data_IF_713134902972
#
_entry.id   IF_713134902972
#
_cell.length_a   1.000
_cell.length_b   1.000
_cell.length_c   1.000
_cell.angle_alpha   90.00
_cell.angle_beta   90.00
_cell.angle_gamma   90.00
#
_symmetry.space_group_name_H-M   'P 1'
#
loop_
_entity.id
_entity.type
_entity.pdbx_description
1 polymer ?
#
# COMPACT_ATOMS: atom_id res chain seq x y z
N UNK A 1 -40.98 -75.61 27.02
CA UNK A 1 -40.74 -74.14 26.52
C UNK A 1 -39.68 -75.00 24.99
N UNK A 2 -40.23 -74.60 24.19
CA UNK A 2 -39.81 -75.20 23.02
C UNK A 2 -38.31 -74.27 22.28
N UNK A 3 -37.43 -75.36 22.32
CA UNK A 3 -35.79 -74.47 21.15
C UNK A 3 -36.70 -73.79 20.10
N UNK A 4 -37.66 -74.10 19.42
CA UNK A 4 -38.43 -73.25 18.09
C UNK A 4 -38.66 -72.17 18.56
N UNK A 5 -38.87 -71.76 19.32
CA UNK A 5 -39.68 -69.96 19.66
C UNK A 5 -38.28 -69.08 20.04
N UNK A 6 -37.49 -69.87 20.37
CA UNK A 6 -36.55 -69.10 21.11
C UNK A 6 -35.76 -68.62 20.05
N UNK A 7 -35.35 -69.61 18.63
CA UNK A 7 -34.73 -68.83 17.92
C UNK A 7 -35.21 -68.31 16.58
N UNK A 8 -36.80 -68.56 16.72
CA UNK A 8 -37.97 -67.58 15.92
C UNK A 8 -37.54 -66.18 15.91
N UNK A 9 -37.47 -66.08 17.82
CA UNK A 9 -37.59 -64.40 18.30
C UNK A 9 -35.91 -64.01 18.34
N UNK A 10 -34.84 -64.56 18.08
CA UNK A 10 -33.50 -64.14 17.87
C UNK A 10 -33.38 -63.61 16.12
N UNK A 11 -34.09 -64.17 15.73
CA UNK A 11 -33.87 -63.88 14.05
C UNK A 11 -34.60 -62.90 13.43
N UNK A 12 -36.15 -62.98 14.42
CA UNK A 12 -37.09 -61.52 14.38
C UNK A 12 -36.28 -60.65 14.86
N UNK A 13 -35.43 -60.36 16.31
CA UNK A 13 -34.73 -59.39 17.14
C UNK A 13 -33.36 -58.91 15.98
N UNK A 14 -33.08 -59.83 15.15
CA UNK A 14 -31.98 -59.13 14.10
C UNK A 14 -32.21 -58.83 13.21
N UNK A 15 -33.50 -59.11 12.63
CA UNK A 15 -34.30 -58.84 11.38
C UNK A 15 -34.51 -57.04 12.21
N UNK A 16 -35.33 -56.82 12.96
CA UNK A 16 -35.63 -55.49 13.59
C UNK A 16 -34.07 -55.08 13.98
N UNK A 17 -32.62 -55.15 14.12
CA UNK A 17 -31.86 -54.13 14.55
C UNK A 17 -31.56 -54.07 13.05
N UNK A 18 -31.49 -55.20 11.70
CA UNK A 18 -31.11 -54.54 10.42
C UNK A 18 -32.10 -53.77 9.71
N UNK A 19 -33.60 -53.60 10.02
CA UNK A 19 -34.22 -52.44 9.75
C UNK A 19 -34.45 -51.01 10.12
N UNK A 20 -33.51 -51.04 11.82
CA UNK A 20 -33.35 -50.23 13.08
C UNK A 20 -32.35 -49.40 12.10
N UNK A 21 -31.07 -49.98 11.82
CA UNK A 21 -29.88 -49.41 11.64
C UNK A 21 -29.23 -48.44 10.11
N UNK A 22 -30.78 -49.20 9.20
CA UNK A 22 -30.86 -48.97 7.41
C UNK A 22 -31.21 -47.38 7.86
N UNK A 23 -32.02 -46.81 8.67
CA UNK A 23 -32.19 -45.27 8.43
C UNK A 23 -31.00 -44.54 9.22
N UNK A 24 -30.53 -44.84 9.98
CA UNK A 24 -29.47 -44.03 10.51
C UNK A 24 -28.44 -44.24 9.51
N UNK A 25 -27.89 -45.56 9.12
CA UNK A 25 -27.03 -45.49 7.90
C UNK A 25 -27.27 -44.38 6.68
N UNK A 26 -28.69 -44.17 6.27
CA UNK A 26 -28.73 -43.38 5.32
C UNK A 26 -28.33 -41.97 5.85
N UNK A 27 -29.23 -41.68 7.26
CA UNK A 27 -29.01 -40.22 7.86
C UNK A 27 -27.62 -40.16 8.11
N UNK A 28 -26.65 -40.72 8.42
CA UNK A 28 -25.28 -40.44 8.51
C UNK A 28 -24.42 -40.31 7.31
N UNK A 29 -25.03 -40.98 6.24
CA UNK A 29 -24.64 -40.96 4.97
C UNK A 29 -25.09 -39.26 4.06
N UNK A 30 -25.96 -39.09 4.67
CA UNK A 30 -26.53 -37.45 3.98
C UNK A 30 -26.02 -36.35 4.71
N UNK A 31 -25.70 -36.46 5.92
CA UNK A 31 -25.35 -36.03 7.24
C UNK A 31 -23.73 -35.72 6.73
N UNK A 32 -22.85 -36.34 6.50
CA UNK A 32 -21.60 -36.75 6.21
C UNK A 32 -21.37 -36.32 4.47
N UNK A 33 -22.25 -36.45 3.57
CA UNK A 33 -22.56 -35.44 2.43
C UNK A 33 -22.43 -34.07 2.22
N UNK A 34 -23.57 -33.50 3.21
CA UNK A 34 -23.38 -32.18 3.59
C UNK A 34 -22.57 -31.23 4.04
N UNK A 35 -21.89 -31.89 4.84
CA UNK A 35 -20.79 -31.53 5.73
C UNK A 35 -19.62 -31.58 5.15
N UNK A 36 -19.21 -32.72 3.89
CA UNK A 36 -18.30 -33.11 3.13
C UNK A 36 -18.75 -31.57 1.84
N UNK A 37 -19.54 -31.59 1.19
CA UNK A 37 -19.96 -30.43 0.58
C UNK A 37 -19.76 -28.82 1.07
N UNK A 38 -20.13 -28.60 2.40
CA UNK A 38 -19.81 -27.37 2.85
C UNK A 38 -18.33 -26.97 3.16
N UNK A 39 -17.51 -28.22 3.77
CA UNK A 39 -15.90 -28.20 3.59
C UNK A 39 -15.25 -27.85 2.31
N UNK A 40 -15.95 -28.55 1.36
CA UNK A 40 -15.34 -28.07 -0.12
C UNK A 40 -16.04 -27.29 -0.68
N UNK A 41 -16.40 -26.17 -0.63
CA UNK A 41 -16.68 -24.86 -0.68
C UNK A 41 -16.09 -23.79 0.32
N UNK A 42 -15.79 -24.23 1.47
CA UNK A 42 -14.62 -23.65 1.95
C UNK A 42 -13.10 -23.40 1.81
N UNK A 43 -13.21 -24.66 1.60
CA UNK A 43 -11.79 -24.91 0.76
C UNK A 43 -11.63 -24.16 -0.01
N UNK A 44 -12.41 -24.11 -1.48
CA UNK A 44 -11.88 -23.57 -2.58
C UNK A 44 -12.44 -22.04 -2.95
N UNK A 45 -13.01 -21.44 -1.47
CA UNK A 45 -13.26 -20.44 -1.24
C UNK A 45 -11.56 -19.81 -1.05
N UNK A 46 -11.34 -20.71 0.23
CA UNK A 46 -9.76 -20.21 0.46
C UNK A 46 -8.62 -19.88 -0.30
N UNK A 47 -8.94 -21.03 -1.42
CA UNK A 47 -7.82 -21.19 -2.64
C UNK A 47 -8.01 -20.33 -3.42
N UNK A 48 -9.41 -19.68 -3.62
CA UNK A 48 -9.67 -18.53 -4.59
C UNK A 48 -9.19 -17.19 -4.39
N UNK A 49 -9.44 -17.16 -2.65
CA UNK A 49 -8.31 -16.02 -2.10
C UNK A 49 -6.96 -15.99 -2.31
N UNK A 50 -6.41 -16.99 -1.88
CA UNK A 50 -4.88 -17.35 -2.06
C UNK A 50 -4.44 -16.92 -3.86
N UNK A 51 -5.40 -17.45 -4.68
CA UNK A 51 -4.72 -17.10 -6.13
C UNK A 51 -5.17 -16.01 -6.47
N UNK A 52 -6.05 -15.40 -5.87
CA UNK A 52 -6.28 -14.16 -6.10
C UNK A 52 -5.09 -12.77 -5.46
N UNK A 53 -4.50 -12.94 -4.45
CA UNK A 53 -3.63 -12.09 -4.37
C UNK A 53 -2.00 -12.50 -4.85
N UNK A 54 -1.84 -13.89 -5.25
CA UNK A 54 -1.30 -14.18 -6.18
C UNK A 54 -1.11 -13.41 -7.54
N UNK A 55 -2.04 -13.59 -8.02
CA UNK A 55 -2.83 -12.53 -9.32
C UNK A 55 -2.20 -11.00 -8.82
N UNK A 56 -2.71 -10.41 -7.75
CA UNK A 56 -2.92 -9.07 -7.39
C UNK A 56 -1.37 -8.60 -7.40
N UNK A 57 -0.33 -9.78 -6.82
CA UNK A 57 0.78 -9.25 -6.62
C UNK A 57 1.76 -9.45 -8.31
N UNK A 58 1.11 -10.32 -9.20
CA UNK A 58 2.07 -10.38 -10.24
C UNK A 58 1.61 -9.21 -10.86
N UNK A 59 0.33 -8.54 -11.19
CA UNK A 59 0.13 -7.39 -11.27
C UNK A 59 0.53 -6.39 -10.86
N UNK A 60 0.98 -6.10 -9.99
CA UNK A 60 1.79 -5.31 -9.13
C UNK A 60 3.20 -5.06 -9.98
N UNK A 61 3.60 -6.34 -10.22
CA UNK A 61 4.91 -6.49 -10.58
C UNK A 61 5.16 -6.22 -11.70
N UNK A 62 3.98 -6.37 -12.63
CA UNK A 62 3.90 -5.89 -14.07
C UNK A 62 3.71 -4.53 -14.38
N UNK A 63 2.72 -3.55 -13.58
CA UNK A 63 3.03 -2.62 -13.31
C UNK A 63 4.68 -1.54 -13.06
N UNK A 64 5.32 -2.32 -12.38
CA UNK A 64 6.42 -1.45 -11.67
C UNK A 64 6.97 -1.34 -13.25
N UNK A 65 6.99 -1.65 -14.17
CA UNK A 65 7.84 -1.41 -15.55
C UNK A 65 7.54 0.12 -16.31
N UNK A 66 6.29 0.96 -16.22
CA UNK A 66 6.56 2.09 -16.57
C UNK A 66 6.11 3.16 -15.22
N UNK A 67 7.05 4.11 -15.28
CA UNK A 67 6.99 5.27 -14.11
C UNK A 67 6.01 6.23 -14.73
N UNK A 68 4.90 6.75 -13.81
CA UNK A 68 3.99 7.89 -14.65
C UNK A 68 4.35 8.96 -13.40
N UNK A 69 3.90 10.23 -13.79
CA UNK A 69 4.13 11.39 -12.17
C UNK A 69 2.82 11.26 -12.05
N UNK A 70 2.35 11.78 -11.24
CA UNK A 70 1.25 11.58 -10.26
C UNK A 70 0.40 12.93 -10.81
N UNK A 71 1.62 14.23 -11.36
CA UNK A 71 1.18 15.64 -11.38
C UNK A 71 1.69 16.24 -12.51
N UNK A 72 1.35 16.97 -12.89
CA UNK A 72 1.99 18.19 -14.00
C UNK A 72 3.27 19.19 -13.36
N UNK A 73 4.40 18.70 -14.33
CA UNK A 73 5.92 18.64 -13.74
C UNK A 73 6.33 18.59 -14.86
N UNK A 74 7.93 20.07 -14.23
CA UNK A 74 9.01 20.03 -15.43
C UNK A 74 10.26 19.12 -15.36
N UNK A 75 10.74 18.22 -16.00
CA UNK A 75 11.87 17.25 -15.43
C UNK A 75 13.52 17.68 -15.13
N UNK A 76 13.53 18.47 -14.10
CA UNK A 76 15.17 18.68 -13.57
C UNK A 76 16.37 18.26 -14.08
N UNK A 77 16.23 16.82 -14.13
CA UNK A 77 16.80 15.82 -14.33
C UNK A 77 17.21 14.40 -14.39
N UNK A 78 17.26 13.45 -15.51
CA UNK A 78 17.61 12.35 -15.80
C UNK A 78 18.56 11.38 -15.62
N UNK A 79 18.68 11.15 -14.24
CA UNK A 79 19.56 9.97 -14.01
C UNK A 79 20.21 8.81 -14.77
N UNK A 80 18.57 8.27 -14.96
CA UNK A 80 18.43 7.12 -16.60
C UNK A 80 18.29 7.67 -18.05
N UNK A 81 19.24 7.99 -18.67
CA UNK A 81 18.97 8.43 -20.21
C UNK A 81 19.33 7.15 -20.93
N UNK A 82 19.76 6.13 -20.77
CA UNK A 82 20.41 5.70 -21.82
C UNK A 82 19.77 4.03 -21.87
N UNK A 83 19.42 2.91 -22.70
CA UNK A 83 18.69 2.20 -22.55
C UNK A 83 19.65 1.14 -22.14
N UNK A 84 19.08 0.21 -21.34
CA UNK A 84 19.58 -1.01 -20.55
C UNK A 84 20.22 -0.78 -19.27
N UNK A 85 20.23 0.51 -18.80
CA UNK A 85 21.15 0.77 -17.13
C UNK A 85 20.35 0.20 -16.40
N UNK A 86 20.61 -0.47 -15.74
CA UNK A 86 20.20 -1.18 -14.31
C UNK A 86 19.77 -0.27 -13.03
N UNK A 87 18.39 -0.27 -12.70
CA UNK A 87 18.43 0.35 -11.68
C UNK A 87 18.23 -0.69 -10.48
N UNK A 88 18.94 -0.26 -8.93
CA UNK A 88 18.86 -0.65 -7.94
C UNK A 88 17.77 -0.23 -7.36
N UNK A 89 16.92 -1.16 -5.86
CA UNK A 89 15.91 -0.77 -5.45
C UNK A 89 15.83 0.77 -4.41
N UNK A 90 15.09 1.49 -4.88
CA UNK A 90 15.10 3.06 -4.07
C UNK A 90 16.08 4.07 -4.79
N UNK A 91 16.87 3.36 -6.21
CA UNK A 91 17.46 4.41 -7.07
C UNK A 91 16.70 5.63 -7.62
N UNK A 92 17.02 6.92 -7.46
CA UNK A 92 16.53 7.77 -8.47
C UNK A 92 16.54 7.20 -9.84
N UNK A 93 15.54 7.81 -10.63
CA UNK A 93 15.08 7.96 -11.72
C UNK A 93 15.07 9.06 -12.42
N UNK A 94 14.69 10.23 -12.09
CA UNK A 94 14.44 11.48 -12.59
C UNK A 94 14.31 12.52 -11.44
N UNK A 95 14.34 13.58 -10.99
CA UNK A 95 14.20 14.92 -10.45
C UNK A 95 13.08 15.69 -11.43
N UNK A 96 12.00 15.84 -10.18
CA UNK A 96 10.94 16.55 -11.12
C UNK A 96 10.47 17.55 -10.09
N UNK A 97 10.02 18.83 -11.07
CA UNK A 97 9.54 20.05 -9.81
C UNK A 97 7.92 20.28 -10.40
N UNK A 98 6.99 20.30 -9.60
CA UNK A 98 5.86 19.91 -9.79
C UNK A 98 5.58 22.08 -10.24
N UNK A 99 4.35 21.73 -11.93
CA UNK A 99 4.36 23.21 -11.95
C UNK A 99 2.82 23.75 -10.87
N UNK A 100 2.69 25.13 -10.87
CA UNK A 100 2.17 25.79 -10.28
C UNK A 100 2.36 26.02 -8.43
N UNK A 101 3.40 25.00 -8.44
CA UNK A 101 3.09 25.15 -7.21
C UNK A 101 3.89 26.73 -6.12
N UNK A 102 3.57 27.22 -5.35
CA UNK A 102 3.78 28.27 -4.54
C UNK A 102 5.24 28.16 -4.08
N UNK A 103 5.81 29.28 -4.63
CA UNK A 103 7.63 29.37 -4.38
C UNK A 103 7.69 30.16 -2.88
N UNK A 104 8.77 28.92 -2.09
CA UNK A 104 8.77 29.68 -1.06
C UNK A 104 10.61 29.76 -0.94
N UNK A 105 10.56 30.78 -0.76
CA UNK A 105 12.58 31.18 0.30
C UNK A 105 12.82 30.42 1.20
N UNK A 106 13.53 30.11 1.70
CA UNK A 106 14.04 29.86 2.90
C UNK A 106 15.81 31.14 2.89
N UNK A 107 15.34 31.79 4.24
CA UNK A 107 16.36 32.65 4.36
C UNK A 107 16.67 32.73 5.40
N UNK A 108 18.30 32.19 6.15
CA UNK A 108 18.72 32.21 7.49
C UNK A 108 19.17 33.90 7.96
N UNK A 109 18.49 33.86 9.05
CA UNK A 109 18.53 35.34 9.32
C UNK A 109 19.90 34.83 11.00
N UNK A 110 21.19 35.90 11.61
CA UNK A 110 21.44 35.50 12.66
C UNK A 110 20.56 35.78 13.89
N UNK A 111 20.46 35.10 14.66
CA UNK A 111 19.70 35.20 16.18
C UNK A 111 19.96 36.55 16.46
N UNK A 112 20.82 37.41 16.18
CA UNK A 112 20.62 38.91 16.81
C UNK A 112 20.62 39.93 15.44
N UNK A 113 19.97 39.35 14.40
CA UNK A 113 19.20 40.34 13.90
C UNK A 113 17.15 39.73 13.46
N UNK A 114 16.98 38.99 14.13
CA UNK A 114 15.64 38.41 14.02
C UNK A 114 14.60 38.95 14.79
N UNK A 115 15.39 39.77 15.38
CA UNK A 115 14.48 40.74 16.11
C UNK A 115 13.27 41.62 15.46
N UNK A 116 12.04 41.69 15.74
CA UNK A 116 10.91 41.86 14.84
C UNK A 116 10.13 41.13 13.64
N UNK A 117 10.86 40.11 13.66
CA UNK A 117 9.94 38.75 12.17
C UNK A 117 9.42 38.32 12.56
N UNK A 118 8.34 38.28 12.59
CA UNK A 118 6.67 37.72 12.47
C UNK A 118 6.01 37.00 11.67
N UNK A 119 5.59 36.11 11.32
CA UNK A 119 4.43 35.55 10.55
C UNK A 119 3.26 37.19 10.22
N UNK A 120 3.51 36.72 8.49
CA UNK A 120 3.10 38.39 7.74
C UNK A 120 3.47 39.46 7.86
N UNK A 121 4.89 39.44 8.02
CA UNK A 121 6.01 40.72 7.96
C UNK A 121 5.97 40.76 6.59
N UNK A 122 5.77 41.98 6.08
CA UNK A 122 6.19 42.42 4.53
C UNK A 122 7.27 42.40 4.35
N UNK A 123 7.94 41.75 3.79
CA UNK A 123 9.69 41.85 3.13
C UNK A 123 9.59 42.11 1.52
N UNK A 124 10.64 42.74 1.22
CA UNK A 124 11.19 42.86 -0.24
C UNK A 124 12.25 41.99 -0.17
N UNK A 125 12.22 40.63 -0.98
CA UNK A 125 13.21 40.24 -1.55
C UNK A 125 13.18 40.53 -3.53
N UNK A 126 15.09 40.73 -3.52
CA UNK A 126 15.16 40.99 -4.39
C UNK A 126 16.48 39.80 -5.19
N UNK A 127 15.89 39.00 -5.88
CA UNK A 127 16.76 37.79 -7.00
C UNK A 127 18.03 38.61 -7.56
N UNK A 128 19.49 38.45 -6.64
CA UNK A 128 20.60 38.25 -7.34
C UNK A 128 20.59 37.38 -9.04
N UNK A 129 19.90 37.52 -9.75
CA UNK A 129 20.45 36.66 -11.34
C UNK A 129 21.00 37.48 -12.08
N UNK A 130 21.82 36.99 -12.79
CA UNK A 130 22.51 37.44 -13.88
C UNK A 130 21.96 38.86 -14.35
N UNK A 131 20.60 38.73 -14.52
CA UNK A 131 19.60 39.93 -15.20
C UNK A 131 18.85 40.26 -14.40
N UNK A 132 19.19 41.09 -13.06
CA UNK A 132 18.59 41.62 -12.25
C UNK A 132 17.43 42.87 -12.48
N UNK A 133 17.59 43.17 -13.36
CA UNK A 133 17.06 44.05 -14.03
C UNK A 133 15.35 43.67 -14.89
N UNK A 134 15.57 42.08 -15.09
CA UNK A 134 14.13 41.01 -15.49
C UNK A 134 13.21 41.15 -14.35
N UNK A 135 13.61 40.99 -13.13
CA UNK A 135 13.35 40.85 -11.83
C UNK A 135 12.44 41.36 -11.13
N UNK A 136 12.97 42.43 -10.76
CA UNK A 136 12.60 43.78 -10.07
C UNK A 136 12.69 43.16 -8.58
N UNK A 137 12.25 43.66 -7.66
CA UNK A 137 11.63 43.50 -6.45
C UNK A 137 10.43 42.77 -6.19
N UNK A 138 10.36 41.73 -5.55
CA UNK A 138 9.62 40.79 -5.20
C UNK A 138 8.99 41.15 -3.99
N UNK A 139 7.69 41.49 -4.46
CA UNK A 139 7.11 41.95 -3.08
C UNK A 139 6.48 40.64 -2.26
N UNK A 140 7.02 40.17 -0.90
CA UNK A 140 6.90 38.65 0.00
C UNK A 140 5.86 38.91 1.51
N UNK A 141 5.87 37.72 1.58
CA UNK A 141 5.75 37.96 3.14
C UNK A 141 6.10 36.76 3.84
N UNK A 142 6.52 36.87 4.78
CA UNK A 142 6.57 36.11 5.91
C UNK A 142 5.78 34.92 6.56
N UNK A 143 6.02 33.67 5.69
CA UNK A 143 5.07 32.92 5.88
C UNK A 143 5.05 31.97 7.24
N UNK A 144 5.96 31.56 8.01
CA UNK A 144 6.39 30.79 8.90
C UNK A 144 7.75 31.19 9.04
N UNK A 145 8.40 31.60 10.70
CA UNK A 145 9.74 31.58 11.30
C UNK A 145 10.01 30.52 12.30
N UNK A 146 11.06 29.65 11.76
CA UNK A 146 11.47 28.75 12.44
C UNK A 146 12.18 28.89 13.82
N UNK A 147 11.76 27.79 14.84
CA UNK A 147 12.60 28.48 15.86
C UNK A 147 14.11 27.57 16.06
N UNK A 148 14.16 26.92 15.44
CA UNK A 148 15.85 26.32 15.07
C UNK A 148 16.79 27.09 14.63
N UNK A 149 18.00 27.21 14.97
CA UNK A 149 19.07 27.56 14.88
C UNK A 149 20.37 26.51 14.87
N UNK A 150 20.38 26.41 13.53
CA UNK A 150 21.51 25.46 13.15
C UNK A 150 22.51 26.54 12.39
N UNK A 151 23.38 26.49 13.05
CA UNK A 151 24.97 27.24 12.55
C UNK A 151 25.33 26.03 11.69
N UNK A 152 25.30 26.51 10.58
CA UNK A 152 25.60 25.69 9.07
C UNK A 152 27.42 25.45 9.12
N UNK A 153 27.41 24.09 9.40
CA UNK A 153 28.89 22.94 9.09
C UNK A 153 29.07 23.39 7.70
N UNK A 154 30.01 24.29 7.43
CA UNK A 154 30.24 24.84 5.76
C UNK A 154 31.14 23.60 5.08
N UNK A 155 30.28 22.98 4.85
CA UNK A 155 30.66 21.83 3.90
C UNK A 155 30.05 21.19 2.80
N UNK A 156 28.68 21.63 2.27
CA UNK A 156 28.42 21.44 1.20
C UNK A 156 27.50 22.91 0.47
N UNK A 157 28.17 23.59 0.04
CA UNK A 157 28.08 24.37 -1.27
C UNK A 157 28.86 24.06 -2.26
N UNK A 158 28.65 23.10 -3.36
CA UNK A 158 29.12 23.06 -4.38
C UNK A 158 27.98 23.02 -5.72
#
# INVERSE_FOLDING_TARGET
MSLIEVREQIDVVTARKRTAESPARKAEYHSGRKGSAARTVVVTEAKLAERGEEIARYRLRAGCGVLITPVDCVVQAVEVDTKGKVIGPGGTVAEIVPDGVELFAEAQIPASRIGGIVPGFEGALTLLTFDASQFGPLADTVVSVSSSSDIPDSREAV
#
